data_IF_930820245650
#
_entry.id   IF_930820245650
#
_cell.length_a   1.000
_cell.length_b   1.000
_cell.length_c   1.000
_cell.angle_alpha   90.00
_cell.angle_beta   90.00
_cell.angle_gamma   90.00
#
_symmetry.space_group_name_H-M   'P 1'
#
loop_
_entity.id
_entity.type
_entity.pdbx_description
1 polymer ?
#
# COMPACT_ATOMS: atom_id res chain seq x y z
N UNK A 1 -3.38 -8.65 8.98
CA UNK A 1 -2.52 -9.18 9.34
C UNK A 1 -1.56 -8.30 10.05
N UNK A 2 -1.08 -8.42 11.62
CA UNK A 2 -0.11 -7.17 11.92
C UNK A 2 -1.00 -5.52 12.49
N UNK A 3 -2.50 -6.57 13.29
CA UNK A 3 -3.50 -5.57 13.80
C UNK A 3 -3.15 -4.73 14.76
N UNK A 4 -1.86 -5.01 15.69
CA UNK A 4 -1.53 -4.77 16.80
C UNK A 4 -0.65 -3.74 16.43
N UNK A 5 -0.13 -3.27 15.52
CA UNK A 5 0.65 -2.39 14.77
C UNK A 5 -0.08 -0.89 14.48
N UNK A 6 0.68 0.02 14.10
CA UNK A 6 0.24 1.27 14.24
C UNK A 6 -0.44 1.01 12.69
N UNK A 7 0.18 0.68 11.77
CA UNK A 7 -0.75 0.62 10.58
C UNK A 7 -2.34 0.16 10.67
N UNK A 8 -2.06 -1.52 11.43
CA UNK A 8 -3.15 -2.20 10.98
C UNK A 8 -4.19 -1.69 11.70
N UNK A 9 -4.48 -1.04 13.33
CA UNK A 9 -5.05 -0.67 13.98
C UNK A 9 -5.88 0.39 13.43
N UNK A 10 -5.09 1.38 12.80
CA UNK A 10 -5.72 2.38 11.54
C UNK A 10 -6.23 2.49 10.41
N UNK A 11 -5.52 1.41 10.30
CA UNK A 11 -6.74 0.65 8.98
C UNK A 11 -7.89 0.22 9.43
N UNK A 12 -7.96 -0.92 10.65
CA UNK A 12 -9.29 -1.12 11.26
C UNK A 12 -10.21 -0.48 11.79
N UNK A 13 -9.38 0.60 12.30
CA UNK A 13 -10.36 1.91 12.47
C UNK A 13 -11.29 2.98 11.36
N UNK A 14 -10.53 3.02 10.62
CA UNK A 14 -11.00 3.58 9.26
C UNK A 14 -11.75 2.77 8.32
N UNK A 15 -11.62 1.34 8.42
CA UNK A 15 -12.90 0.48 7.80
C UNK A 15 -13.92 0.36 8.66
N UNK A 16 -13.71 0.44 9.98
CA UNK A 16 -15.17 0.42 11.14
C UNK A 16 -15.91 1.44 10.92
N UNK A 17 -14.85 2.85 10.77
CA UNK A 17 -15.66 4.64 10.81
C UNK A 17 -16.30 4.28 9.73
N UNK A 18 -16.54 3.81 8.34
CA UNK A 18 -16.71 4.01 6.84
C UNK A 18 -17.80 2.75 6.88
N UNK A 19 -17.87 1.98 7.94
CA UNK A 19 -19.40 0.61 7.66
C UNK A 19 -18.78 -0.36 6.80
N UNK A 20 -17.51 -0.16 6.10
CA UNK A 20 -17.11 -1.00 5.04
C UNK A 20 -16.77 -2.46 4.87
N UNK A 21 -17.15 -3.09 6.34
CA UNK A 21 -17.05 -4.62 7.04
C UNK A 21 -18.30 -4.86 8.14
N UNK A 22 -19.17 -5.78 7.90
CA UNK A 22 -19.02 -6.55 9.08
C UNK A 22 -18.77 -6.66 10.27
N UNK A 23 -17.54 -7.55 9.31
CA UNK A 23 -16.36 -8.01 10.82
C UNK A 23 -15.16 -7.50 10.51
N UNK A 24 -14.44 -7.40 11.66
CA UNK A 24 -13.29 -6.98 11.19
C UNK A 24 -12.35 -7.83 12.29
N UNK A 25 -11.21 -8.88 11.63
CA UNK A 25 -10.18 -9.30 12.65
C UNK A 25 -8.90 -9.26 12.83
N UNK A 26 -8.44 -8.92 14.20
CA UNK A 26 -7.43 -8.13 14.25
C UNK A 26 -6.47 -9.74 14.77
N UNK A 27 -5.52 -10.13 13.99
CA UNK A 27 -3.98 -10.81 14.16
C UNK A 27 -3.26 -10.28 14.28
N UNK A 28 -2.30 -10.56 15.10
CA UNK A 28 -0.82 -10.08 15.32
C UNK A 28 -0.22 -10.48 16.40
N UNK A 29 1.04 -11.03 16.99
CA UNK A 29 1.93 -11.63 17.41
C UNK A 29 2.04 -11.69 19.07
N UNK A 30 1.52 -10.43 18.96
CA UNK A 30 0.75 -9.25 20.36
C UNK A 30 -0.18 -9.43 20.21
N UNK A 31 -0.84 -10.92 20.51
CA UNK A 31 -2.26 -10.73 20.95
C UNK A 31 -3.16 -9.39 21.93
N UNK A 32 -2.71 -9.41 23.05
CA UNK A 32 -2.88 -8.48 23.61
C UNK A 32 -2.92 -6.66 23.12
N UNK A 33 -2.01 -6.35 22.08
CA UNK A 33 -2.42 -5.42 21.45
C UNK A 33 -3.68 -5.27 20.54
N UNK A 34 -3.73 -6.77 19.59
CA UNK A 34 -5.15 -6.64 18.72
C UNK A 34 -6.40 -6.75 20.04
N UNK A 35 -6.19 -7.11 20.87
CA UNK A 35 -7.03 -7.89 21.65
C UNK A 35 -7.94 -5.74 22.23
N UNK A 36 -6.74 -5.34 22.53
CA UNK A 36 -7.19 -3.85 23.22
C UNK A 36 -7.34 -3.31 21.89
N UNK A 37 -6.70 -2.69 20.82
CA UNK A 37 -7.21 -2.38 19.42
C UNK A 37 -8.69 -2.92 18.82
N UNK A 38 -9.17 -3.90 19.28
CA UNK A 38 -10.31 -4.11 19.01
C UNK A 38 -11.52 -3.51 19.87
N UNK A 39 -11.05 -3.97 21.21
CA UNK A 39 -12.25 -3.44 22.39
C UNK A 39 -12.26 -2.05 21.83
N UNK A 40 -11.18 -1.06 22.06
CA UNK A 40 -11.64 0.12 21.56
C UNK A 40 -11.86 0.84 19.91
N UNK A 41 -11.79 0.07 19.19
CA UNK A 41 -12.29 0.24 17.96
C UNK A 41 -13.92 -0.19 18.01
N UNK A 42 -14.46 -0.97 18.67
CA UNK A 42 -15.54 -1.61 18.88
C UNK A 42 -16.83 -0.31 19.74
N UNK A 43 -15.66 -0.14 20.74
CA UNK A 43 -16.57 0.84 21.50
C UNK A 43 -16.70 2.52 20.59
N UNK A 44 -15.76 2.83 19.68
CA UNK A 44 -15.79 4.02 18.96
C UNK A 44 -16.73 4.07 17.84
N UNK A 45 -17.13 2.79 18.00
CA UNK A 45 -18.38 2.33 16.46
C UNK A 45 -19.89 2.40 17.00
N UNK A 46 -19.84 2.63 18.58
CA UNK A 46 -21.40 2.39 19.01
C UNK A 46 -22.68 2.96 18.20
N UNK A 47 -21.90 4.84 18.17
CA UNK A 47 -22.69 5.77 17.56
C UNK A 47 -22.61 5.74 15.80
N UNK A 48 -21.68 4.85 14.98
CA UNK A 48 -21.11 5.27 13.82
C UNK A 48 -21.79 4.08 12.53
N UNK A 49 -21.46 3.02 13.34
CA UNK A 49 -21.44 1.96 12.39
C UNK A 49 -21.77 0.65 13.19
N UNK A 50 -22.17 -0.51 12.32
CA UNK A 50 -22.73 -1.80 13.05
C UNK A 50 -21.50 -2.80 12.38
N UNK A 51 -20.29 -2.48 12.95
CA UNK A 51 -18.80 -3.12 12.55
C UNK A 51 -18.55 -3.74 13.58
N UNK A 52 -18.24 -5.04 13.50
CA UNK A 52 -17.88 -6.33 15.12
C UNK A 52 -16.17 -5.93 15.20
N UNK A 53 -15.60 -5.85 15.68
CA UNK A 53 -14.31 -5.62 15.60
C UNK A 53 -13.81 -6.77 16.72
N UNK A 54 -12.70 -8.09 16.14
CA UNK A 54 -12.37 -9.02 17.34
C UNK A 54 -10.34 -9.08 17.25
N UNK A 55 -10.26 -9.77 18.04
CA UNK A 55 -9.03 -9.64 18.03
C UNK A 55 -9.26 -11.69 17.61
N UNK A 56 -8.41 -12.00 16.83
CA UNK A 56 -8.72 -13.61 16.39
C UNK A 56 -7.44 -14.26 16.00
N UNK A 57 -7.31 -15.77 15.71
CA UNK A 57 -6.21 -16.49 15.11
C UNK A 57 -6.07 -16.37 13.59
N UNK A 58 -5.07 -17.32 13.44
CA UNK A 58 -5.03 -17.50 11.94
C UNK A 58 -6.59 -18.59 10.94
N UNK A 59 -7.04 -19.31 12.07
CA UNK A 59 -7.99 -19.90 11.94
C UNK A 59 -9.17 -19.28 11.41
N UNK A 60 -9.54 -18.29 11.91
CA UNK A 60 -10.48 -16.90 12.39
C UNK A 60 -10.77 -16.35 10.90
N UNK A 61 -9.14 -16.41 9.89
CA UNK A 61 -9.37 -15.74 8.54
C UNK A 61 -10.20 -16.55 7.23
N UNK A 62 -10.57 -17.69 7.72
CA UNK A 62 -11.42 -18.41 6.96
C UNK A 62 -12.62 -18.07 6.43
N UNK A 63 -12.44 -17.85 4.97
CA UNK A 63 -14.02 -17.09 4.48
C UNK A 63 -13.40 -15.69 4.35
N UNK A 64 -12.60 -14.72 4.55
CA UNK A 64 -12.50 -13.43 4.51
C UNK A 64 -12.72 -12.90 3.51
N UNK A 65 -13.13 -12.14 2.95
CA UNK A 65 -13.16 -11.45 1.74
C UNK A 65 -11.94 -10.06 1.62
N UNK A 66 -11.26 -9.84 2.42
CA UNK A 66 -10.14 -9.11 2.06
C UNK A 66 -9.60 -9.38 2.89
N UNK A 67 -7.94 -9.42 3.05
CA UNK A 67 -6.88 -9.87 4.00
C UNK A 67 -5.88 -8.53 3.38
N UNK A 68 -5.58 -7.66 4.75
CA UNK A 68 -4.81 -6.56 4.92
C UNK A 68 -3.20 -7.58 5.24
N UNK A 69 -2.52 -7.35 4.85
CA UNK A 69 -0.76 -7.47 5.39
C UNK A 69 -0.36 -6.62 5.56
N UNK A 70 0.26 -6.34 6.52
CA UNK A 70 0.79 -5.23 7.22
C UNK A 70 1.46 -5.61 8.46
N UNK A 71 1.86 -6.90 8.71
CA UNK A 71 2.87 -7.59 9.24
C UNK A 71 4.21 -7.34 9.06
N UNK A 72 5.06 -6.86 9.89
CA UNK A 72 6.49 -6.50 9.63
C UNK A 72 7.29 -7.22 11.30
N UNK A 73 8.53 -7.13 11.10
CA UNK A 73 9.40 -6.98 12.29
C UNK A 73 9.19 -5.84 12.97
N UNK A 74 8.84 -6.13 14.16
CA UNK A 74 8.45 -5.12 15.22
C UNK A 74 9.86 -4.25 15.94
N UNK A 75 9.48 -2.95 16.71
CA UNK A 75 10.91 -2.39 17.00
C UNK A 75 12.19 -2.15 16.19
N UNK A 76 11.96 -1.75 14.95
CA UNK A 76 13.18 -1.41 14.09
C UNK A 76 13.18 -0.38 14.05
N UNK A 77 14.64 0.15 13.71
CA UNK A 77 14.82 1.26 13.35
C UNK A 77 13.96 1.93 12.05
N UNK A 78 13.17 2.78 12.06
CA UNK A 78 12.83 3.34 10.80
C UNK A 78 14.26 3.41 9.81
N UNK A 79 14.14 2.87 8.49
CA UNK A 79 15.67 2.91 7.96
C UNK A 79 15.44 3.58 6.26
N UNK A 80 15.98 4.38 6.00
CA UNK A 80 16.36 5.05 4.83
C UNK A 80 15.68 4.45 3.70
N UNK A 81 16.26 2.90 3.36
CA UNK A 81 15.90 2.07 2.25
C UNK A 81 14.74 1.17 2.55
N UNK A 82 13.39 1.29 1.81
CA UNK A 82 12.37 -0.13 2.05
C UNK A 82 12.66 -1.22 2.01
N UNK A 83 13.82 -1.75 0.79
CA UNK A 83 14.41 -3.00 0.61
C UNK A 83 15.07 -3.37 1.52
N UNK A 84 15.57 -2.93 2.46
CA UNK A 84 16.02 -3.31 4.27
C UNK A 84 14.75 -3.71 4.85
N UNK A 85 15.02 -5.59 5.32
CA UNK A 85 14.04 -5.80 6.17
C UNK A 85 13.07 -7.10 5.15
N UNK A 86 13.49 -6.91 4.29
CA UNK A 86 12.75 -8.08 2.82
C UNK A 86 13.21 -9.72 3.48
N UNK A 87 14.17 -9.67 3.61
CA UNK A 87 14.93 -11.00 4.65
C UNK A 87 14.36 -10.95 6.37
N UNK A 88 14.00 -10.20 6.72
CA UNK A 88 13.44 -10.47 8.01
C UNK A 88 12.27 -10.52 8.25
N UNK A 89 11.53 -9.75 7.17
CA UNK A 89 9.76 -10.08 7.04
C UNK A 89 9.14 -11.16 6.23
N UNK A 90 10.46 -11.70 5.34
CA UNK A 90 10.08 -13.01 4.95
C UNK A 90 9.94 -14.18 6.03
N UNK A 91 10.68 -13.99 7.33
CA UNK A 91 10.52 -15.29 8.24
C UNK A 91 9.45 -15.22 8.70
N UNK A 92 8.58 -13.89 9.08
CA UNK A 92 7.39 -13.77 9.41
C UNK A 92 6.16 -13.78 8.07
N UNK A 93 6.30 -13.55 6.94
CA UNK A 93 5.16 -13.75 6.07
C UNK A 93 5.21 -14.79 5.45
N UNK A 94 5.89 -15.91 5.58
CA UNK A 94 6.23 -16.96 5.09
C UNK A 94 5.14 -18.08 6.02
N UNK A 95 5.22 -17.92 6.95
CA UNK A 95 4.46 -18.58 8.13
C UNK A 95 2.67 -17.91 7.92
N UNK A 96 2.40 -17.10 7.57
CA UNK A 96 1.52 -16.62 7.40
C UNK A 96 0.52 -16.45 5.94
N UNK A 97 1.50 -16.45 4.78
CA UNK A 97 0.87 -16.55 3.92
C UNK A 97 0.34 -17.80 2.56
N UNK A 98 0.86 -18.78 2.85
CA UNK A 98 0.10 -20.58 2.77
C UNK A 98 -0.97 -20.37 3.13
N UNK A 99 -0.91 -20.64 5.12
CA UNK A 99 -2.39 -20.48 5.58
C UNK A 99 -3.53 -19.77 4.91
N UNK A 100 -2.99 -18.16 4.91
CA UNK A 100 -4.16 -17.27 4.48
C UNK A 100 -4.58 -18.00 2.88
N UNK A 101 -3.89 -18.35 1.91
CA UNK A 101 -4.29 -18.64 0.69
C UNK A 101 -5.10 -19.90 0.57
N UNK A 102 -4.85 -21.06 1.65
CA UNK A 102 -5.79 -21.55 2.12
C UNK A 102 -7.19 -21.91 1.97
N UNK A 103 -7.08 -20.93 3.33
CA UNK A 103 -8.14 -20.45 3.96
C UNK A 103 -9.12 -19.63 3.41
N UNK A 104 -8.41 -18.71 2.63
CA UNK A 104 -9.26 -17.66 1.81
C UNK A 104 -9.16 -17.12 0.36
N UNK A 105 -9.19 -18.21 -0.44
CA UNK A 105 -8.74 -18.44 -1.96
C UNK A 105 -9.06 -17.26 -2.36
N UNK A 106 -10.73 -16.86 -2.52
CA UNK A 106 -11.34 -15.81 -3.23
C UNK A 106 -11.23 -14.33 -2.54
N UNK A 107 -10.06 -14.44 -1.55
CA UNK A 107 -9.99 -12.80 -0.61
C UNK A 107 -9.26 -11.87 -1.80
N UNK A 108 -9.36 -10.67 -1.73
CA UNK A 108 -9.08 -9.74 -1.89
C UNK A 108 -7.66 -9.79 -1.40
N UNK A 109 -6.25 -9.47 -2.05
CA UNK A 109 -4.83 -9.24 -0.96
C UNK A 109 -4.40 -7.87 -1.08
N UNK A 110 -4.53 -7.17 0.27
CA UNK A 110 -4.21 -5.61 0.52
C UNK A 110 -2.65 -5.54 0.67
N UNK A 111 -1.15 -5.57 -0.12
CA UNK A 111 -0.28 -5.67 0.68
C UNK A 111 0.49 -4.31 1.09
N UNK A 112 0.97 -4.17 2.08
CA UNK A 112 1.13 -3.09 2.87
C UNK A 112 2.93 -3.23 3.44
N UNK A 113 3.20 -4.49 3.73
CA UNK A 113 4.31 -5.07 4.44
C UNK A 113 5.43 -4.60 3.06
N UNK A 114 6.39 -3.98 3.43
CA UNK A 114 7.50 -3.61 2.68
C UNK A 114 8.88 -4.44 2.10
N UNK A 115 9.52 -5.24 1.28
CA UNK A 115 9.08 -3.94 -0.35
C UNK A 115 7.71 -4.65 -0.77
N UNK A 116 6.88 -3.45 -0.79
CA UNK A 116 5.47 -3.67 -1.17
C UNK A 116 4.78 -4.74 -2.64
N UNK A 117 5.96 -3.88 -3.96
CA UNK A 117 6.08 -4.39 -5.08
C UNK A 117 6.50 -5.91 -4.83
N UNK A 118 7.43 -6.42 -4.10
CA UNK A 118 7.78 -7.29 -4.70
C UNK A 118 7.10 -8.20 -4.04
N UNK A 119 6.62 -8.09 -2.97
CA UNK A 119 5.29 -9.01 -2.29
C UNK A 119 4.33 -9.49 -3.19
N UNK A 120 3.48 -8.41 -3.65
CA UNK A 120 2.47 -8.40 -4.70
C UNK A 120 3.20 -9.20 -5.59
N UNK A 121 4.48 -8.92 -6.21
CA UNK A 121 4.54 -9.70 -7.10
C UNK A 121 4.30 -11.57 -6.67
N UNK A 122 5.20 -12.03 -5.64
CA UNK A 122 5.55 -13.07 -5.29
C UNK A 122 4.34 -13.81 -4.99
N UNK A 123 3.13 -13.12 -3.90
CA UNK A 123 2.08 -14.06 -3.27
C UNK A 123 1.36 -14.01 -5.16
N UNK A 124 1.32 -13.56 -5.80
CA UNK A 124 0.53 -13.86 -7.18
C UNK A 124 1.36 -15.18 -7.94
N UNK A 125 2.78 -15.00 -8.09
CA UNK A 125 3.32 -16.07 -8.38
C UNK A 125 3.27 -17.53 -7.32
N UNK A 126 3.61 -17.42 -5.93
CA UNK A 126 3.68 -18.74 -5.62
C UNK A 126 2.26 -19.10 -5.19
N UNK A 127 0.64 -18.02 -4.70
CA UNK A 127 -0.01 -18.73 -4.25
C UNK A 127 -0.65 -18.83 -4.88
N UNK A 128 -1.04 -18.72 -6.99
CA UNK A 128 -1.48 -18.60 -7.69
C UNK A 128 -2.57 -17.29 -7.70
N UNK A 129 -2.42 -16.12 -6.88
CA UNK A 129 -3.54 -15.26 -6.57
C UNK A 129 -3.37 -14.61 -8.03
N UNK A 130 -4.87 -14.08 -8.70
CA UNK A 130 -5.37 -13.32 -9.34
C UNK A 130 -4.65 -12.06 -9.36
N UNK A 131 -3.66 -11.78 -10.35
CA UNK A 131 -3.38 -10.19 -10.91
C UNK A 131 -4.34 -8.98 -10.34
N UNK A 132 -5.47 -9.20 -10.70
CA UNK A 132 -6.40 -8.42 -9.76
C UNK A 132 -7.24 -8.45 -8.99
N UNK A 133 -6.10 -9.93 -7.92
CA UNK A 133 -6.69 -9.50 -6.48
C UNK A 133 -5.61 -9.34 -5.74
N UNK A 134 -4.48 -9.49 -6.30
CA UNK A 134 -3.25 -8.20 -5.01
C UNK A 134 -3.23 -7.25 -5.31
N UNK A 135 -3.04 -6.49 -4.33
CA UNK A 135 -2.71 -5.38 -4.80
C UNK A 135 -1.59 -4.25 -3.54
N UNK A 136 -0.79 -3.74 -3.99
CA UNK A 136 0.19 -3.40 -2.70
C UNK A 136 0.01 -1.54 -2.72
N UNK A 137 -0.56 -1.63 -1.50
CA UNK A 137 -0.92 -0.10 -1.19
C UNK A 137 0.19 0.76 -0.89
N UNK A 138 0.33 1.88 -2.05
CA UNK A 138 1.50 2.79 -2.33
C UNK A 138 0.56 4.23 -2.71
N UNK A 139 -0.82 4.26 -2.44
CA UNK A 139 -1.52 5.91 -2.26
C UNK A 139 -1.09 6.61 -1.80
N UNK A 140 0.07 6.29 -0.26
CA UNK A 140 -0.01 7.58 0.42
C UNK A 140 1.33 7.72 -0.30
N UNK A 141 2.03 7.43 -1.26
CA UNK A 141 3.28 8.42 -2.09
C UNK A 141 2.25 9.23 -2.72
N UNK A 142 1.43 9.20 -3.40
CA UNK A 142 0.42 9.84 -4.06
C UNK A 142 0.02 11.30 -3.14
N UNK A 143 -0.39 10.98 -1.75
CA UNK A 143 -1.11 11.90 -0.88
C UNK A 143 0.68 12.75 -0.51
N UNK A 144 1.72 12.07 -0.26
CA UNK A 144 2.41 13.25 -0.45
C UNK A 144 3.46 13.72 -1.16
N UNK A 145 2.66 13.56 -2.84
CA UNK A 145 3.32 14.26 -3.71
C UNK A 145 2.52 15.65 -3.63
N UNK A 146 1.00 15.31 -3.65
CA UNK A 146 0.05 16.17 -3.28
C UNK A 146 -0.05 16.92 -2.54
N UNK A 147 0.49 16.45 -1.45
CA UNK A 147 1.02 17.89 -0.48
C UNK A 147 2.15 18.56 -0.45
N UNK A 148 2.85 17.72 -1.13
CA UNK A 148 4.23 18.51 -1.59
C UNK A 148 4.11 19.74 -2.35
N UNK A 149 3.23 19.24 -3.79
CA UNK A 149 2.54 20.19 -4.52
C UNK A 149 1.92 21.59 -4.04
N UNK A 150 0.94 21.32 -3.26
CA UNK A 150 -0.06 21.76 -2.41
C UNK A 150 0.59 22.94 -1.06
N UNK A 151 1.87 22.77 -0.61
CA UNK A 151 3.02 23.27 0.34
C UNK A 151 3.80 24.82 -1.01
N UNK A 152 3.91 24.04 -2.13
CA UNK A 152 4.90 24.48 -3.00
C UNK A 152 4.04 25.96 -3.68
N UNK A 153 2.34 25.46 -4.38
CA UNK A 153 1.95 26.24 -4.65
C UNK A 153 1.39 27.63 -3.76
N UNK A 154 1.25 27.00 -2.47
CA UNK A 154 -0.01 27.43 -1.43
C UNK A 154 -0.66 27.35 -2.03
N UNK A 155 -1.85 26.46 -2.44
CA UNK A 155 -2.68 25.84 -2.63
C UNK A 155 -3.45 24.71 -1.62
N UNK A 156 -5.13 24.65 -1.38
CA UNK A 156 -5.41 23.47 -0.52
C UNK A 156 -5.23 21.98 -1.46
N UNK A 157 -4.43 21.23 -0.58
CA UNK A 157 -3.98 20.08 -1.24
C UNK A 157 -5.05 19.43 -1.98
N UNK A 158 -6.60 19.56 -1.72
CA UNK A 158 -7.97 18.72 -1.43
C UNK A 158 -8.18 19.41 -3.25
N UNK A 159 -7.59 20.02 -3.91
CA UNK A 159 -8.02 20.30 -5.13
C UNK A 159 -6.77 20.19 -6.34
N UNK A 160 -5.95 19.02 -5.61
CA UNK A 160 -4.79 18.87 -6.61
C UNK A 160 -5.06 17.14 -6.80
N UNK A 161 -4.53 17.44 -8.08
CA UNK A 161 -5.01 15.36 -8.79
C UNK A 161 -3.23 15.29 -9.51
N UNK A 162 -2.57 14.25 -9.29
CA UNK A 162 -1.76 13.75 -9.65
C UNK A 162 -1.52 12.58 -8.81
N UNK A 163 -0.35 11.58 -9.53
CA UNK A 163 -0.15 9.94 -9.13
C UNK A 163 1.51 9.92 -8.81
N UNK A 164 1.95 8.92 -8.46
CA UNK A 164 3.28 8.44 -8.49
C UNK A 164 2.74 7.30 -8.86
N UNK A 165 4.13 7.08 -9.43
CA UNK A 165 4.48 5.18 -9.97
C UNK A 165 5.44 4.52 -9.50
N UNK A 166 5.61 3.18 -10.31
CA UNK A 166 6.83 2.67 -9.99
C UNK A 166 6.90 1.88 -8.74
N UNK A 167 8.44 1.81 -7.93
CA UNK A 167 8.11 1.18 -6.62
C UNK A 167 7.88 2.26 -5.77
N UNK A 168 7.10 1.07 -4.43
CA UNK A 168 7.31 2.15 -3.48
C UNK A 168 8.05 1.79 -2.53
N UNK A 169 8.91 2.62 -3.22
CA UNK A 169 10.72 3.19 -2.14
C UNK A 169 11.49 4.24 -2.73
N UNK A 170 12.28 4.11 -3.48
CA UNK A 170 13.41 5.03 -3.55
C UNK A 170 13.13 5.47 -4.83
N UNK A 171 13.25 4.89 -6.15
CA UNK A 171 13.04 4.95 -7.43
C UNK A 171 11.56 5.02 -7.82
N UNK A 172 10.44 5.79 -6.70
CA UNK A 172 8.84 5.89 -7.18
C UNK A 172 9.41 6.94 -8.22
N UNK A 173 7.97 7.17 -9.06
CA UNK A 173 8.15 8.42 -10.32
C UNK A 173 6.64 9.13 -10.50
N UNK A 174 7.06 10.05 -9.44
CA UNK A 174 5.89 11.49 -9.58
C UNK A 174 5.74 11.93 -10.55
N UNK A 175 4.22 12.08 -10.80
CA UNK A 175 4.26 12.08 -12.70
C UNK A 175 4.08 13.83 -12.76
N UNK A 176 4.94 14.28 -12.74
CA UNK A 176 4.54 15.93 -12.98
C UNK A 176 4.06 16.25 -14.13
N UNK A 177 4.03 15.42 -15.21
CA UNK A 177 3.32 15.75 -16.56
C UNK A 177 1.72 15.66 -16.46
N UNK A 178 1.57 15.21 -15.15
CA UNK A 178 -0.47 14.72 -15.03
C UNK A 178 -0.61 15.29 -13.64
N UNK A 179 -0.22 16.68 -13.37
CA UNK A 179 -0.68 17.44 -12.45
C UNK A 179 -1.86 18.38 -12.96
N UNK A 180 -2.95 18.10 -11.96
CA UNK A 180 -4.45 18.95 -12.42
C UNK A 180 -4.40 19.67 -10.63
N UNK A 181 -4.68 20.44 -11.45
CA UNK A 181 -5.58 21.58 -10.10
C UNK A 181 -6.94 22.39 -10.29
N UNK A 182 -8.49 21.92 -9.13
CA UNK A 182 -9.26 22.07 -9.81
C UNK A 182 -9.73 21.61 -10.60
N UNK A 183 -9.21 19.95 -11.71
CA UNK A 183 -9.45 19.43 -12.80
C UNK A 183 -8.38 20.16 -13.90
N UNK A 184 -7.63 21.03 -13.97
CA UNK A 184 -6.95 21.81 -15.28
C UNK A 184 -5.40 21.37 -14.92
N UNK A 185 -4.77 20.63 -16.13
CA UNK A 185 -3.53 20.57 -16.01
C UNK A 185 -2.91 22.07 -15.62
N UNK A 186 -1.81 21.77 -15.00
CA UNK A 186 -0.82 22.65 -14.23
C UNK A 186 0.28 22.44 -14.97
N UNK A 187 1.36 22.88 -15.48
CA UNK A 187 2.91 22.85 -15.49
C UNK A 187 4.07 23.47 -14.23
N UNK A 188 4.55 22.44 -14.07
CA UNK A 188 5.54 22.97 -12.63
C UNK A 188 6.82 23.11 -13.32
N UNK A 189 6.90 24.75 -12.86
CA UNK A 189 8.61 25.01 -13.16
C UNK A 189 9.96 23.97 -12.74
N UNK A 190 10.97 24.01 -13.12
CA UNK A 190 12.19 23.39 -12.51
C UNK A 190 12.07 23.74 -10.81
N UNK A 191 12.07 25.04 -10.53
CA UNK A 191 12.75 24.99 -9.17
C UNK A 191 11.20 24.37 -8.40
N UNK A 192 9.90 24.57 -9.01
CA UNK A 192 8.29 24.02 -8.11
C UNK A 192 8.93 22.72 -7.94
N UNK A 193 9.11 21.88 -9.11
CA UNK A 193 9.55 20.23 -9.49
C UNK A 193 10.91 20.08 -8.16
N UNK A 194 11.60 20.80 -8.07
CA UNK A 194 12.91 20.54 -7.05
C UNK A 194 12.44 21.23 -5.77
N UNK A 195 11.67 21.87 -5.50
CA UNK A 195 11.21 21.74 -4.31
C UNK A 195 10.06 20.84 -3.56
N UNK A 196 9.60 20.30 -4.52
CA UNK A 196 8.13 19.13 -4.51
C UNK A 196 9.25 18.09 -3.91
N UNK A 197 9.86 17.81 -5.01
CA UNK A 197 11.12 16.85 -4.51
C UNK A 197 11.80 16.49 -3.06
N UNK A 198 12.43 17.66 -3.03
CA UNK A 198 12.90 17.86 -1.83
C UNK A 198 11.81 17.42 -0.53
N UNK A 199 10.62 18.31 -0.67
CA UNK A 199 10.21 17.89 0.75
C UNK A 199 9.39 16.53 0.69
N UNK A 200 9.35 15.96 -0.27
CA UNK A 200 9.45 14.30 -0.65
C UNK A 200 10.34 13.68 0.54
N UNK A 201 11.35 13.79 0.02
CA UNK A 201 12.47 13.19 0.53
C UNK A 201 12.51 13.49 1.86
N UNK A 202 12.57 14.88 1.98
CA UNK A 202 12.58 15.50 3.82
C UNK A 202 11.63 15.07 4.77
N UNK A 203 10.55 14.56 3.77
CA UNK A 203 9.64 14.13 4.94
C UNK A 203 10.38 13.04 5.94
N UNK A 204 10.43 11.81 5.02
CA UNK A 204 10.98 10.96 5.28
C UNK A 204 12.05 11.10 6.62
N UNK A 205 13.32 11.71 5.82
CA UNK A 205 14.27 12.29 6.66
C UNK A 205 13.78 13.25 8.39
N UNK A 206 12.94 13.94 8.46
CA UNK A 206 12.10 14.78 9.39
C UNK A 206 11.56 13.87 10.28
N UNK A 207 11.19 12.23 9.79
CA UNK A 207 10.21 11.30 10.53
C UNK A 207 11.42 10.75 11.48
N UNK A 208 12.63 10.07 10.70
CA UNK A 208 13.24 9.83 11.19
C UNK A 208 14.12 10.65 12.62
N UNK A 209 14.48 11.69 12.04
CA UNK A 209 14.99 12.24 13.21
C UNK A 209 14.62 12.78 14.54
N UNK A 210 12.97 12.59 14.00
CA UNK A 210 11.72 12.98 15.10
C UNK A 210 12.02 11.77 16.20
N UNK A 211 12.39 10.85 15.46
CA UNK A 211 12.31 9.06 16.59
C UNK A 211 10.99 9.13 17.47
N UNK A 212 10.14 9.44 16.18
CA UNK A 212 8.86 8.78 17.15
C UNK A 212 8.34 7.12 17.64
N UNK A 213 9.30 6.43 17.62
CA UNK A 213 8.98 5.29 18.19
C UNK A 213 7.59 4.37 17.51
N UNK A 214 7.71 4.71 16.24
CA UNK A 214 6.93 3.95 15.19
C UNK A 214 6.47 4.53 13.96
N UNK A 215 6.21 4.07 12.94
CA UNK A 215 6.22 4.19 11.80
C UNK A 215 5.05 5.18 11.29
N UNK A 216 5.17 5.86 10.09
CA UNK A 216 3.72 6.85 9.81
C UNK A 216 3.06 5.62 9.36
N UNK A 217 1.73 5.94 9.64
CA UNK A 217 0.64 4.90 9.23
C UNK A 217 -0.94 5.49 8.63
N UNK A 218 -0.94 6.56 9.25
CA UNK A 218 -2.38 7.69 9.07
C UNK A 218 -2.68 7.66 7.32
N UNK A 219 -1.90 7.90 6.79
CA UNK A 219 -2.04 8.05 5.04
C UNK A 219 -2.18 7.06 4.35
N UNK A 220 -1.27 5.61 5.02
CA UNK A 220 -1.63 4.16 4.66
C UNK A 220 -2.68 3.87 4.82
N UNK A 221 -3.45 4.04 6.73
CA UNK A 221 -4.35 3.53 6.33
C UNK A 221 -5.62 4.30 6.07
N UNK A 222 -5.63 5.45 5.64
CA UNK A 222 -6.46 6.64 4.41
C UNK A 222 -6.84 5.87 3.08
N UNK A 223 -4.91 5.35 2.49
CA UNK A 223 -4.94 4.72 1.29
C UNK A 223 -5.97 3.25 1.27
N UNK A 224 -6.04 2.66 2.22
CA UNK A 224 -6.39 1.45 2.17
C UNK A 224 -7.86 1.79 2.14
N UNK A 225 -8.51 2.61 3.24
CA UNK A 225 -9.58 3.30 3.32
C UNK A 225 -10.40 3.32 2.38
N UNK A 226 -9.67 4.16 1.51
CA UNK A 226 -10.47 5.10 0.04
C UNK A 226 -10.30 4.10 -1.17
N UNK A 227 -9.49 3.06 -1.13
CA UNK A 227 -9.53 2.00 -2.00
C UNK A 227 -10.62 1.17 -1.19
N UNK A 228 -11.30 0.93 -0.58
CA UNK A 228 -12.21 -0.07 -0.24
C UNK A 228 -13.49 0.55 -0.10
N UNK A 229 -13.14 2.08 -0.24
CA UNK A 229 -14.64 2.75 -0.02
C UNK A 229 -15.11 3.20 -1.76
N UNK A 230 -13.89 3.16 -2.94
CA UNK A 230 -14.37 3.02 -3.88
C UNK A 230 -14.72 1.82 -4.22
N UNK A 231 -14.35 0.67 -3.90
CA UNK A 231 -15.06 -0.67 -4.26
C UNK A 231 -16.27 -1.01 -3.73
N UNK A 232 -16.51 -0.21 -2.33
CA UNK A 232 -17.92 -0.41 -2.10
C UNK A 232 -18.86 0.29 -3.24
N UNK A 233 -18.99 1.32 -3.29
CA UNK A 233 -19.57 2.68 -4.14
C UNK A 233 -19.26 2.41 -5.42
N UNK A 234 -18.71 1.35 -5.79
CA UNK A 234 -18.52 1.04 -7.66
C UNK A 234 -18.43 2.24 -7.87
N UNK A 235 -17.56 3.37 -7.81
CA UNK A 235 -17.26 4.33 -8.26
C UNK A 235 -15.79 4.36 -9.19
N UNK A 236 -15.59 5.81 -10.20
CA UNK A 236 -14.97 5.44 -11.47
C UNK A 236 -13.42 6.15 -11.00
N UNK A 237 -13.17 6.25 -9.45
CA UNK A 237 -12.04 6.94 -9.08
C UNK A 237 -10.86 6.31 -9.35
N UNK A 238 -9.53 6.96 -9.71
CA UNK A 238 -8.37 6.25 -10.37
C UNK A 238 -7.43 6.37 -9.06
N UNK A 239 -6.94 5.02 -8.84
CA UNK A 239 -5.90 4.67 -7.03
C UNK A 239 -5.03 4.64 -7.89
N UNK A 240 -3.25 5.07 -7.23
CA UNK A 240 -2.54 4.32 -7.17
C UNK A 240 -2.25 3.39 -6.58
N UNK A 241 -2.08 2.31 -7.17
CA UNK A 241 -2.31 0.63 -6.31
C UNK A 241 -0.77 -0.19 -7.29
N UNK A 242 0.43 -0.71 -6.13
CA UNK A 242 1.12 -1.49 -7.03
C UNK A 242 0.08 -2.89 -7.70
N UNK A 243 0.46 -3.50 -8.72
CA UNK A 243 0.07 -4.90 -9.44
C UNK A 243 0.59 -5.59 -10.01
N UNK A 244 0.75 -6.63 -10.59
CA UNK A 244 1.36 -7.34 -11.60
C UNK A 244 1.50 -6.51 -12.79
N UNK A 245 2.62 -6.64 -13.57
CA UNK A 245 2.13 -5.87 -14.92
C UNK A 245 2.12 -6.85 -16.06
N UNK A 246 1.56 -7.16 -16.98
CA UNK A 246 1.53 -8.12 -18.22
C UNK A 246 1.89 -7.36 -19.73
N UNK A 247 2.66 -6.30 -19.08
CA UNK A 247 2.60 -5.37 -20.33
C UNK A 247 2.61 -3.96 -20.45
N UNK A 248 1.54 -3.44 -19.35
CA UNK A 248 1.39 -2.32 -19.45
C UNK A 248 2.67 -1.36 -18.94
N UNK A 249 2.45 -0.13 -19.31
CA UNK A 249 3.56 1.04 -19.38
C UNK A 249 4.97 0.20 -20.20
N UNK A 250 4.73 -1.21 -20.65
CA UNK A 250 6.27 -1.42 -21.61
C UNK A 250 6.60 -2.47 -20.27
N UNK A 251 6.00 -2.73 -19.66
CA UNK A 251 6.98 -3.54 -18.44
C UNK A 251 6.00 -5.11 -18.04
N UNK A 252 6.86 -7.03 -17.99
CA UNK A 252 6.35 -7.41 -17.89
C UNK A 252 7.07 -7.95 -16.88
N UNK A 253 6.95 -9.12 -15.99
CA UNK A 253 7.46 -9.84 -14.67
C UNK A 253 7.71 -9.03 -13.63
N UNK A 254 6.87 -7.96 -13.07
CA UNK A 254 6.88 -6.91 -12.28
C UNK A 254 6.06 -6.87 -11.65
N UNK A 255 5.92 -6.14 -10.28
CA UNK A 255 4.40 -5.43 -9.67
C UNK A 255 4.99 -3.64 -9.67
N UNK A 256 4.24 -3.22 -10.18
CA UNK A 256 4.48 -1.32 -10.17
C UNK A 256 3.66 -0.71 -9.57
N UNK A 257 3.38 0.11 -8.84
CA UNK A 257 2.80 0.73 -8.40
C UNK A 257 2.20 1.83 -10.01
N UNK A 258 0.90 1.71 -10.23
CA UNK A 258 -0.02 2.28 -11.36
C UNK A 258 -1.14 2.98 -10.94
N UNK A 259 -1.39 3.59 -11.81
CA UNK A 259 -2.63 4.02 -11.73
C UNK A 259 -4.29 3.13 -12.15
N UNK A 260 -5.39 2.39 -11.44
CA UNK A 260 -5.94 1.73 -11.49
C UNK A 260 -7.24 2.46 -11.29
N UNK A 261 -8.13 1.58 -11.93
CA UNK A 261 -9.84 2.03 -11.35
C UNK A 261 -10.10 0.56 -10.85
N UNK A 262 -10.92 0.68 -9.63
CA UNK A 262 -11.00 -0.79 -8.97
C UNK A 262 -12.62 -1.36 -9.09
N UNK A 263 -12.91 -2.44 -9.12
CA UNK A 263 -14.13 -3.13 -9.24
C UNK A 263 -14.56 -4.07 -8.08
N UNK A 264 -15.53 -4.11 -7.60
CA UNK A 264 -16.19 -5.14 -6.64
C UNK A 264 -15.40 -6.29 -6.02
N UNK A 265 -14.91 -6.52 -7.00
CA UNK A 265 -13.94 -7.92 -6.44
C UNK A 265 -11.97 -7.86 -6.63
N UNK A 266 -11.32 -6.35 -6.67
CA UNK A 266 -10.19 -6.20 -7.04
C UNK A 266 -10.24 -5.03 -8.03
N UNK A 267 -9.13 -5.11 -8.71
CA UNK A 267 -8.66 -4.21 -9.67
C UNK A 267 -9.81 -4.02 -11.13
N UNK A 268 -10.10 -3.31 -11.63
CA UNK A 268 -10.98 -3.35 -12.51
C UNK A 268 -10.37 -3.26 -14.43
N UNK A 269 -9.59 -2.20 -13.66
CA UNK A 269 -8.49 -1.14 -15.10
C UNK A 269 -7.19 -1.02 -14.49
N UNK A 270 -6.33 -1.12 -15.08
CA UNK A 270 -4.93 -0.51 -15.53
C UNK A 270 -4.90 0.53 -15.91
N UNK A 271 -4.86 1.91 -15.96
CA UNK A 271 -4.94 3.09 -16.74
C UNK A 271 -3.31 3.87 -16.72
N UNK A 272 -3.32 3.66 -18.58
CA UNK A 272 -1.98 3.87 -19.24
C UNK A 272 -2.31 5.57 -19.51
N UNK A 273 -1.47 6.12 -18.02
CA UNK A 273 -0.84 7.51 -18.87
C UNK A 273 -0.01 7.85 -20.29
N UNK A 274 -0.31 8.88 -20.98
CA UNK A 274 1.20 9.25 -21.84
C UNK A 274 2.03 9.68 -20.32
N UNK A 275 3.10 9.22 -20.14
CA UNK A 275 4.00 9.41 -19.59
C UNK A 275 5.42 10.93 -20.41
N UNK A 276 5.94 11.21 -19.89
CA UNK A 276 6.82 12.24 -20.24
C UNK A 276 8.30 11.48 -20.48
N UNK A 277 9.02 11.90 -21.21
CA UNK A 277 10.24 10.81 -21.56
C UNK A 277 11.25 10.17 -20.43
N UNK A 278 11.63 11.70 -19.88
CA UNK A 278 12.39 11.46 -18.68
C UNK A 278 11.57 10.34 -17.64
N UNK A 279 10.09 10.47 -17.26
CA UNK A 279 9.04 9.68 -16.39
C UNK A 279 9.15 8.50 -16.85
N UNK A 280 9.04 8.25 -18.32
CA UNK A 280 9.61 6.63 -18.80
C UNK A 280 10.49 5.63 -18.44
N UNK A 281 11.35 6.74 -18.58
CA UNK A 281 13.34 6.41 -18.15
C UNK A 281 13.08 6.18 -16.82
N UNK A 282 12.62 7.08 -16.21
CA UNK A 282 12.82 7.00 -14.26
C UNK A 282 11.37 5.34 -13.94
N UNK A 283 10.85 5.26 -15.29
CA UNK A 283 9.91 3.62 -14.26
C UNK A 283 10.76 2.56 -14.86
N UNK A 284 11.71 2.63 -15.90
CA UNK A 284 12.15 1.67 -16.15
C UNK A 284 12.96 1.14 -15.50
N UNK A 285 13.95 2.38 -14.81
CA UNK A 285 15.15 1.87 -13.38
C UNK A 285 13.90 1.70 -12.43
N UNK A 286 13.06 1.88 -11.85
CA UNK A 286 11.84 1.63 -10.90
C UNK A 286 11.90 0.10 -11.36
N UNK A 287 11.72 -0.23 -12.35
CA UNK A 287 10.74 -1.64 -12.93
C UNK A 287 12.47 -2.89 -12.27
N UNK A 288 13.36 -2.21 -12.96
CA UNK A 288 14.90 -2.96 -12.72
C UNK A 288 14.77 -2.89 -11.22
N UNK A 289 14.18 -1.92 -10.26
CA UNK A 289 14.92 -2.02 -9.21
C UNK A 289 14.03 -2.87 -7.95
N UNK A 290 12.20 -3.23 -8.73
CA UNK A 290 11.43 -4.02 -8.12
C UNK A 290 11.86 -5.70 -8.56
N UNK A 291 12.43 -6.00 -9.70
CA UNK A 291 13.15 -6.92 -10.70
C UNK A 291 13.96 -7.49 -9.66
N UNK A 292 14.79 -6.91 -9.36
CA UNK A 292 15.91 -7.55 -8.20
C UNK A 292 15.24 -7.77 -7.15
N UNK A 293 14.98 -6.83 -6.71
CA UNK A 293 14.12 -7.55 -4.72
C UNK A 293 12.81 -8.40 -5.55
N UNK A 294 12.49 -8.81 -6.27
CA UNK A 294 11.94 -9.76 -6.61
C UNK A 294 12.61 -11.03 -6.69
N UNK A 295 13.95 -11.06 -7.64
CA UNK A 295 14.95 -12.14 -7.80
C UNK A 295 15.68 -12.79 -6.20
N UNK A 296 16.25 -11.73 -5.48
CA UNK A 296 16.38 -11.90 -4.09
C UNK A 296 15.07 -12.70 -3.26
N UNK A 297 13.75 -12.28 -3.09
CA UNK A 297 12.80 -12.78 -2.40
C UNK A 297 12.54 -14.56 -2.87
N UNK A 298 12.63 -14.56 -4.64
CA UNK A 298 12.60 -15.81 -5.13
C UNK A 298 13.48 -16.94 -4.44
N UNK A 299 14.90 -16.39 -4.14
CA UNK A 299 15.92 -17.23 -3.73
C UNK A 299 15.60 -17.66 -2.18
N UNK A 300 14.82 -16.49 -1.35
CA UNK A 300 14.77 -16.52 -0.24
C UNK A 300 13.85 -17.59 -0.10
N UNK A 301 12.46 -17.88 -0.91
CA UNK A 301 11.48 -19.01 -0.93
C UNK A 301 12.13 -19.97 -1.35
N UNK A 302 12.87 -20.23 -2.24
CA UNK A 302 13.37 -21.55 -2.48
C UNK A 302 14.59 -22.62 -1.70
N UNK A 303 15.54 -21.40 -0.89
CA UNK A 303 16.11 -21.78 0.30
C UNK A 303 16.01 -22.64 1.23
N UNK A 304 14.62 -22.55 1.75
CA UNK A 304 13.66 -23.19 2.77
C UNK A 304 12.82 -24.05 2.30
N UNK A 305 13.23 -24.82 1.14
CA UNK A 305 12.60 -26.50 0.82
C UNK A 305 13.09 -27.70 1.22
N UNK A 306 14.75 -27.17 2.09
CA UNK A 306 15.52 -27.63 2.52
C UNK A 306 15.87 -27.76 3.70
#
# INVERSE_FOLDING_TARGET
>A
MGGGGVVGSSAAYRIAQDGLASEIILFDSRRNLAEAHALDIEQAMVHRANTSTRAGEIEDTKGSDVLIIAAAVAGRPILPSRARGFEENMGILRGLLEPLATRSPSALWMIVTAPVDAWVYLIHRHFSVPREKVIGINGNDTSRFCWAIAKTLSIPATSIEAFVLGEHGETMVPMFSHVRVNGKAVSLNWEQRRQVRTSITDFLLQWIKLQPGRTAGWATAESIGDVLVSMSRKDDRIWSCSTPLNGEYGSQGVSLGVPVRMGPVGIREIIEFDLAPEEQEALKVSAEAVREQIRRGQDLFKKVKH
#
